data_IF_918608695261
#
_entry.id   IF_918608695261
#
_cell.length_a   1.000
_cell.length_b   1.000
_cell.length_c   1.000
_cell.angle_alpha   90.00
_cell.angle_beta   90.00
_cell.angle_gamma   90.00
#
_symmetry.space_group_name_H-M   'P 1'
#
loop_
_entity.id
_entity.type
_entity.pdbx_description
1 polymer ?
#
# COMPACT_ATOMS: atom_id res chain seq x y z
N UNK A 1 7.81 16.38 7.17
CA UNK A 1 7.78 15.40 5.47
C UNK A 1 6.25 14.17 5.94
N UNK A 2 5.46 15.40 6.16
CA UNK A 2 3.98 14.44 6.59
C UNK A 2 2.94 14.39 5.62
N UNK A 3 3.20 14.54 4.54
CA UNK A 3 2.56 15.19 3.18
C UNK A 3 2.42 13.42 2.45
N UNK A 4 4.29 13.20 2.82
CA UNK A 4 4.67 11.72 2.23
C UNK A 4 3.35 10.56 2.67
N UNK A 5 3.46 10.22 4.22
CA UNK A 5 1.91 9.10 4.37
C UNK A 5 0.86 9.30 4.12
N UNK A 6 0.38 10.73 4.07
CA UNK A 6 -0.71 10.73 3.37
C UNK A 6 -0.80 10.62 1.69
N UNK A 7 -0.17 10.86 1.33
CA UNK A 7 0.17 10.84 -0.34
C UNK A 7 0.05 8.96 -0.72
N UNK A 8 0.96 8.08 0.26
CA UNK A 8 1.32 7.02 0.69
C UNK A 8 -0.36 6.07 0.91
N UNK A 9 -0.81 6.80 2.19
CA UNK A 9 -1.96 6.02 2.41
C UNK A 9 -2.97 6.07 1.01
N UNK A 10 -3.32 7.28 0.69
CA UNK A 10 -4.13 7.38 -0.58
C UNK A 10 -3.94 6.61 -1.56
N UNK A 11 -2.57 6.23 -1.89
CA UNK A 11 -2.13 5.40 -3.14
C UNK A 11 -2.45 4.12 -2.52
N UNK A 12 -1.99 3.53 -1.56
CA UNK A 12 -2.45 1.84 -1.19
C UNK A 12 -4.02 2.06 -0.53
N UNK A 13 -4.75 2.67 -0.15
CA UNK A 13 -5.95 2.91 -0.24
C UNK A 13 -6.78 3.13 -1.59
N UNK A 14 -6.20 3.38 -2.31
CA UNK A 14 -6.68 3.57 -4.09
C UNK A 14 -6.29 2.38 -4.47
N UNK A 15 -5.09 1.92 -4.86
CA UNK A 15 -4.93 0.69 -5.26
C UNK A 15 -5.40 -0.60 -4.99
N UNK A 16 -4.85 -0.59 -3.54
CA UNK A 16 -5.09 -1.69 -2.93
C UNK A 16 -6.23 -1.88 -1.47
N UNK A 17 -6.81 -1.36 -1.51
CA UNK A 17 -8.41 -0.64 -0.32
C UNK A 17 -7.20 -0.41 0.98
N UNK A 18 -6.74 -1.10 1.18
CA UNK A 18 -5.80 -1.20 2.75
C UNK A 18 -4.08 -1.95 2.48
N UNK A 19 -3.60 -1.62 3.92
CA UNK A 19 -2.21 -1.77 3.52
C UNK A 19 -2.10 -3.43 4.20
N UNK A 20 -3.13 -4.09 4.64
CA UNK A 20 -3.23 -5.60 5.14
C UNK A 20 -3.33 -6.27 3.49
N UNK A 21 -3.99 -5.63 2.48
CA UNK A 21 -4.59 -6.20 1.22
C UNK A 21 -3.17 -5.74 0.14
N UNK A 22 -2.57 -4.55 0.38
CA UNK A 22 -1.45 -4.44 -0.23
C UNK A 22 -0.13 -5.50 -0.01
N UNK A 23 -0.02 -6.01 1.44
CA UNK A 23 1.05 -6.99 2.28
C UNK A 23 1.15 -8.00 1.13
N UNK A 24 -0.75 -8.59 1.17
CA UNK A 24 -0.78 -9.91 0.52
C UNK A 24 -0.40 -9.73 -1.19
N UNK A 25 -0.75 -8.37 -1.47
CA UNK A 25 -0.62 -8.59 -3.04
C UNK A 25 0.88 -8.61 -3.42
N UNK A 26 2.33 -7.84 -2.54
CA UNK A 26 3.26 -7.78 -2.52
C UNK A 26 3.59 -9.15 -2.20
N UNK A 27 3.38 -9.57 -0.99
CA UNK A 27 3.74 -11.35 -0.67
C UNK A 27 3.77 -12.04 -2.11
N UNK A 28 1.98 -12.12 -2.48
CA UNK A 28 2.01 -12.66 -3.74
C UNK A 28 2.40 -12.37 -5.22
N UNK A 29 2.63 -11.58 -5.32
CA UNK A 29 3.72 -10.88 -6.38
C UNK A 29 5.20 -11.29 -6.50
N UNK A 30 5.58 -11.82 -5.25
CA UNK A 30 6.60 -12.48 -4.86
C UNK A 30 7.87 -11.25 -4.96
N UNK A 31 7.62 -10.08 -4.57
CA UNK A 31 8.79 -8.87 -4.41
C UNK A 31 9.09 -8.85 -2.84
N UNK A 32 9.13 -9.71 -2.18
CA UNK A 32 10.01 -10.56 -0.86
C UNK A 32 11.27 -11.20 -1.11
#
# INVERSE_FOLDING_TARGET
>A
PANQERVADQYVASRYGSWSAAQSHWLSNGWY
#
